data_IF_629460823599
#
_entry.id   IF_629460823599
#
_cell.length_a   1.000
_cell.length_b   1.000
_cell.length_c   1.000
_cell.angle_alpha   90.00
_cell.angle_beta   90.00
_cell.angle_gamma   90.00
#
_symmetry.space_group_name_H-M   'P 1'
#
loop_
_entity.id
_entity.type
_entity.pdbx_description
1 polymer ?
#
# COMPACT_ATOMS: atom_id res chain seq x y z
N UNK A 1 48.68 1.44 38.20
CA UNK A 1 47.50 1.16 37.48
C UNK A 1 46.87 2.29 37.34
N UNK A 2 46.86 3.31 36.16
CA UNK A 2 46.32 4.73 35.97
C UNK A 2 45.39 4.55 35.65
N UNK A 3 44.42 5.12 35.72
CA UNK A 3 43.26 5.04 35.40
C UNK A 3 43.26 6.12 34.52
N UNK A 4 43.07 6.03 32.86
CA UNK A 4 42.47 7.25 32.20
C UNK A 4 41.21 7.59 31.85
N UNK A 5 40.59 8.81 32.82
CA UNK A 5 39.31 9.33 32.64
C UNK A 5 39.93 10.28 31.34
N UNK A 6 38.96 10.01 30.10
CA UNK A 6 38.59 10.67 28.97
C UNK A 6 37.36 11.78 29.43
N UNK A 7 38.03 13.06 29.64
CA UNK A 7 36.69 14.18 29.80
C UNK A 7 36.48 14.99 28.74
N UNK A 8 35.19 14.65 27.98
CA UNK A 8 34.37 15.43 27.02
C UNK A 8 33.80 16.33 27.95
N UNK A 9 33.92 17.22 26.83
CA UNK A 9 34.07 19.30 26.90
C UNK A 9 32.07 19.09 26.42
N UNK A 10 31.04 19.56 26.84
CA UNK A 10 29.74 19.58 26.10
C UNK A 10 29.30 20.95 26.34
N UNK A 11 29.14 21.77 25.09
CA UNK A 11 28.31 23.42 25.53
C UNK A 11 26.70 22.61 25.39
N UNK A 12 26.30 22.92 26.60
CA UNK A 12 24.24 23.14 26.37
C UNK A 12 24.10 24.66 27.07
N UNK A 13 23.72 25.39 26.29
CA UNK A 13 23.05 26.60 26.36
C UNK A 13 23.72 27.81 26.89
N UNK A 14 25.42 27.49 26.55
CA UNK A 14 26.54 28.91 26.69
C UNK A 14 27.09 28.02 28.52
N UNK A 15 26.67 27.15 29.45
CA UNK A 15 27.45 26.41 30.50
C UNK A 15 28.12 25.34 30.37
N UNK A 16 29.77 25.39 30.36
CA UNK A 16 30.48 24.15 30.75
C UNK A 16 30.04 22.81 32.04
N UNK A 17 28.99 21.84 31.22
CA UNK A 17 29.20 21.03 31.78
C UNK A 17 30.13 19.80 31.60
N UNK A 18 30.77 19.07 33.15
CA UNK A 18 31.78 17.94 33.11
C UNK A 18 30.93 16.95 33.14
N UNK A 19 30.93 16.03 32.63
CA UNK A 19 30.12 14.53 33.14
C UNK A 19 31.68 13.65 33.09
N UNK A 20 31.50 12.67 34.10
CA UNK A 20 32.34 11.89 34.17
C UNK A 20 31.82 10.33 33.66
N UNK A 21 31.50 9.70 32.58
CA UNK A 21 31.34 8.33 32.92
C UNK A 21 32.05 7.49 32.76
N UNK A 22 32.12 6.07 33.50
CA UNK A 22 32.53 5.04 33.55
C UNK A 22 32.40 4.56 32.36
N UNK A 23 33.44 3.53 31.01
CA UNK A 23 33.48 2.95 30.05
C UNK A 23 32.46 2.41 29.39
N UNK A 24 31.67 2.78 28.57
CA UNK A 24 30.73 2.34 27.83
C UNK A 24 31.34 2.81 26.04
N UNK A 25 31.63 1.41 25.43
CA UNK A 25 32.37 1.70 24.22
C UNK A 25 31.01 0.77 23.37
N UNK A 26 29.93 0.91 23.60
CA UNK A 26 28.47 0.49 22.96
C UNK A 26 27.71 1.93 22.99
N UNK A 27 28.23 3.05 23.31
CA UNK A 27 27.18 4.15 22.95
C UNK A 27 28.25 5.04 21.31
N UNK A 28 29.17 4.80 21.63
CA UNK A 28 30.21 5.28 20.74
C UNK A 28 30.22 4.39 18.85
N UNK A 29 29.61 3.64 18.78
CA UNK A 29 29.45 2.33 17.65
C UNK A 29 27.94 3.08 16.89
N UNK A 30 27.06 3.50 18.07
CA UNK A 30 25.58 4.53 17.45
C UNK A 30 26.19 5.64 17.20
N UNK A 31 27.27 6.27 17.03
CA UNK A 31 27.35 7.68 16.63
C UNK A 31 28.43 7.78 15.16
N UNK A 32 28.69 6.73 14.79
CA UNK A 32 29.17 6.68 13.43
C UNK A 32 28.57 7.19 12.30
N UNK A 33 28.74 8.23 11.54
CA UNK A 33 28.00 8.51 10.26
C UNK A 33 27.80 7.01 9.31
N UNK A 34 26.72 7.23 9.07
CA UNK A 34 25.89 6.32 7.81
C UNK A 34 26.34 6.55 6.28
N UNK A 35 26.60 5.94 5.37
CA UNK A 35 26.00 6.76 3.84
C UNK A 35 24.05 6.94 4.16
N UNK A 36 24.02 7.64 3.52
CA UNK A 36 22.44 8.53 3.39
C UNK A 36 21.18 7.44 3.28
N UNK A 37 21.95 6.89 1.81
CA UNK A 37 20.96 5.68 1.18
C UNK A 37 20.75 4.35 2.18
N UNK A 38 22.03 4.22 3.14
CA UNK A 38 21.98 3.17 4.64
C UNK A 38 21.11 3.80 5.27
N UNK A 39 21.76 4.60 6.13
CA UNK A 39 20.72 5.61 7.24
C UNK A 39 19.01 5.56 7.16
N UNK A 40 18.80 5.88 5.68
CA UNK A 40 17.28 6.06 5.37
C UNK A 40 16.75 4.38 5.56
N UNK A 41 17.18 3.54 4.92
CA UNK A 41 16.60 2.11 5.38
C UNK A 41 16.83 1.64 6.78
N UNK A 42 18.00 1.87 7.54
CA UNK A 42 17.88 1.95 8.73
C UNK A 42 16.92 2.24 9.60
N UNK A 43 16.20 3.70 9.36
CA UNK A 43 15.36 4.27 9.79
C UNK A 43 14.27 3.69 9.11
N UNK A 44 13.75 2.80 8.79
CA UNK A 44 12.75 2.83 7.99
C UNK A 44 11.67 3.29 7.30
N UNK A 45 12.63 4.35 6.72
CA UNK A 45 12.29 5.51 5.70
C UNK A 45 12.05 5.02 4.12
N UNK A 46 12.98 3.98 3.82
CA UNK A 46 13.42 3.41 2.43
C UNK A 46 13.01 1.62 3.07
N UNK A 47 12.56 1.28 2.29
CA UNK A 47 11.98 -0.34 2.10
C UNK A 47 13.73 -1.28 1.79
N UNK A 48 13.72 -0.52 0.43
CA UNK A 48 15.66 -1.46 0.24
C UNK A 48 16.57 0.31 0.26
N UNK A 49 17.88 0.01 -0.20
CA UNK A 49 18.63 0.32 -0.88
C UNK A 49 18.10 1.35 -1.86
N UNK A 50 18.27 0.26 -3.03
CA UNK A 50 17.67 0.83 -4.29
C UNK A 50 16.28 2.37 -4.21
N UNK A 51 15.03 1.64 -3.31
CA UNK A 51 14.23 3.18 -2.95
C UNK A 51 14.83 3.73 -2.61
N UNK A 52 15.59 3.72 -1.91
CA UNK A 52 16.15 5.16 -0.60
C UNK A 52 17.06 5.86 -1.87
N UNK A 53 18.30 5.21 -3.01
CA UNK A 53 18.70 6.07 -3.83
C UNK A 53 17.77 6.98 -4.66
N UNK A 54 16.31 6.28 -5.28
CA UNK A 54 15.27 6.68 -5.81
C UNK A 54 15.34 8.44 -5.11
N UNK A 55 15.05 7.59 -3.85
CA UNK A 55 14.07 9.04 -2.94
C UNK A 55 15.33 9.96 -2.91
N UNK A 56 16.62 9.84 -2.70
CA UNK A 56 17.51 10.92 -2.65
C UNK A 56 17.84 11.80 -3.91
N UNK A 57 17.43 10.62 -5.40
CA UNK A 57 17.57 10.93 -6.63
C UNK A 57 16.80 11.70 -6.81
N UNK A 58 15.45 11.49 -6.92
CA UNK A 58 13.91 12.29 -6.97
C UNK A 58 14.24 13.35 -6.29
N UNK A 59 15.02 13.80 -5.36
CA UNK A 59 15.44 15.23 -3.96
C UNK A 59 14.23 15.52 -3.34
N UNK A 60 13.70 13.99 -3.02
CA UNK A 60 12.73 13.91 -1.60
C UNK A 60 13.31 14.04 -0.09
N UNK A 61 14.75 13.75 -0.15
CA UNK A 61 15.36 13.66 1.21
C UNK A 61 15.76 14.65 1.60
N UNK A 62 15.00 15.63 2.95
CA UNK A 62 15.92 16.47 3.63
C UNK A 62 16.64 15.95 4.98
N UNK A 63 17.76 16.88 4.98
CA UNK A 63 18.77 16.25 6.21
C UNK A 63 18.62 17.95 6.86
N UNK A 64 18.38 18.05 8.40
CA UNK A 64 18.40 18.98 8.86
C UNK A 64 17.69 20.50 8.06
N UNK A 65 16.25 20.53 7.38
CA UNK A 65 16.17 21.31 7.15
C UNK A 65 16.37 21.40 5.20
N UNK A 66 17.71 20.56 5.05
CA UNK A 66 18.63 21.05 3.56
C UNK A 66 18.54 19.77 3.00
N UNK A 67 17.77 19.60 2.01
CA UNK A 67 17.81 19.09 0.51
C UNK A 67 19.32 17.65 0.35
N UNK A 68 19.41 16.91 0.32
CA UNK A 68 20.34 16.02 -0.19
C UNK A 68 20.33 15.05 -0.83
N UNK A 69 20.95 15.21 -1.74
CA UNK A 69 20.79 14.55 -3.26
C UNK A 69 21.75 13.67 -3.73
N UNK A 70 22.77 13.09 -2.82
CA UNK A 70 23.69 12.52 -3.02
C UNK A 70 23.45 11.13 -1.61
N UNK A 71 23.14 10.08 -2.26
CA UNK A 71 23.22 8.77 -1.82
C UNK A 71 24.07 8.20 -0.64
N UNK A 72 25.72 8.48 -1.25
CA UNK A 72 26.77 8.37 -0.14
C UNK A 72 27.60 9.50 0.36
N UNK A 73 26.55 10.59 0.94
CA UNK A 73 26.76 11.51 1.62
C UNK A 73 26.74 10.78 3.22
N UNK A 74 27.62 11.05 4.19
CA UNK A 74 27.71 10.78 5.06
C UNK A 74 26.51 11.42 6.30
N UNK A 75 25.45 10.47 6.71
CA UNK A 75 24.37 11.33 7.62
C UNK A 75 25.06 11.13 8.91
N UNK A 76 24.46 11.95 10.24
CA UNK A 76 24.82 11.43 11.40
C UNK A 76 23.83 10.60 11.89
N UNK A 77 23.66 9.51 13.05
CA UNK A 77 22.91 8.89 13.54
C UNK A 77 21.88 9.23 14.08
N UNK A 78 22.29 10.78 14.79
CA UNK A 78 20.74 11.96 15.12
C UNK A 78 20.55 13.11 14.11
N UNK A 79 21.29 12.87 12.67
CA UNK A 79 20.37 13.98 12.34
C UNK A 79 18.70 13.86 11.80
N UNK A 80 18.36 15.25 12.20
CA UNK A 80 16.67 14.87 11.57
C UNK A 80 16.45 14.81 10.21
N UNK A 81 15.72 13.37 9.82
CA UNK A 81 15.36 13.27 8.71
C UNK A 81 14.28 13.76 8.08
N UNK A 82 14.21 14.02 6.90
CA UNK A 82 12.73 13.74 6.45
C UNK A 82 12.44 13.35 4.82
N UNK A 83 11.42 12.69 4.88
CA UNK A 83 11.33 11.83 3.24
C UNK A 83 10.45 13.03 2.71
N UNK A 84 10.41 14.11 2.21
CA UNK A 84 9.42 15.34 1.62
C UNK A 84 8.92 15.02 -0.03
N UNK A 85 7.52 14.39 0.02
CA UNK A 85 6.94 13.76 -1.43
C UNK A 85 6.76 12.58 -1.51
N UNK A 86 7.63 11.86 0.17
CA UNK A 86 6.64 10.35 0.65
C UNK A 86 5.71 10.12 -0.50
N UNK A 87 4.84 8.96 -1.12
CA UNK A 87 3.73 9.21 -1.45
C UNK A 87 2.87 8.51 0.31
N UNK A 88 1.77 9.57 -0.08
CA UNK A 88 1.10 9.17 1.00
C UNK A 88 0.43 7.79 1.27
N UNK A 89 0.60 6.80 0.48
CA UNK A 89 0.53 5.63 0.37
C UNK A 89 1.50 4.51 -0.13
N UNK A 90 1.97 3.27 0.57
CA UNK A 90 2.55 2.46 0.81
C UNK A 90 2.53 2.06 -0.75
N UNK A 91 1.96 2.56 -2.21
CA UNK A 91 1.92 2.25 -3.18
C UNK A 91 1.10 2.95 -3.64
N UNK A 92 0.85 3.34 -5.63
CA UNK A 92 0.07 3.57 -5.90
C UNK A 92 -1.32 3.66 -6.07
N UNK A 93 -1.96 2.36 -5.55
CA UNK A 93 -2.79 1.73 -5.00
C UNK A 93 -3.67 2.48 -4.57
N UNK A 94 -3.14 3.41 -3.34
CA UNK A 94 -4.09 3.65 -2.20
C UNK A 94 -4.72 4.87 -2.82
N UNK A 95 -4.03 5.62 -3.59
CA UNK A 95 -4.78 6.99 -4.14
C UNK A 95 -6.14 6.34 -5.69
N UNK A 96 -5.69 5.38 -6.17
CA UNK A 96 -6.69 4.70 -6.83
C UNK A 96 -8.08 4.41 -5.94
N UNK A 97 -7.90 3.71 -4.67
CA UNK A 97 -9.37 3.49 -3.87
C UNK A 97 -9.10 4.76 -3.15
N UNK A 98 -8.50 5.68 -3.04
CA UNK A 98 -8.69 6.57 -2.36
C UNK A 98 -9.80 7.74 -3.28
N UNK A 99 -9.26 7.67 -4.29
CA UNK A 99 -10.62 8.07 -5.49
C UNK A 99 -11.76 7.26 -5.49
N UNK A 100 -12.05 6.46 -5.37
CA UNK A 100 -13.29 5.23 -5.18
C UNK A 100 -13.95 5.47 -3.83
N UNK A 101 -13.19 5.74 -2.79
CA UNK A 101 -14.04 6.85 -1.58
C UNK A 101 -14.31 7.76 -1.68
N UNK A 102 -13.89 8.60 -2.21
CA UNK A 102 -14.18 10.08 -2.35
C UNK A 102 -15.27 10.05 -3.50
N UNK A 103 -15.05 9.49 -4.81
CA UNK A 103 -16.13 9.51 -5.81
C UNK A 103 -17.48 8.92 -5.60
N UNK A 104 -17.62 7.91 -4.78
CA UNK A 104 -18.94 7.27 -4.23
C UNK A 104 -19.38 8.11 -2.78
N UNK A 105 -18.40 8.71 -2.19
CA UNK A 105 -18.67 9.16 -1.12
C UNK A 105 -18.93 8.06 0.22
N UNK A 106 -17.57 7.24 0.16
CA UNK A 106 -17.57 6.17 1.17
C UNK A 106 -17.10 6.31 2.69
N UNK A 107 -17.81 6.20 3.13
CA UNK A 107 -16.95 6.47 4.88
C UNK A 107 -16.72 4.81 5.13
N UNK A 108 -15.44 4.81 4.96
CA UNK A 108 -15.28 3.15 6.18
C UNK A 108 -14.58 3.03 7.37
N UNK A 109 -15.21 4.60 8.35
CA UNK A 109 -14.90 4.03 9.95
C UNK A 109 -15.51 3.02 10.47
N UNK A 110 -14.06 2.68 10.83
CA UNK A 110 -14.97 1.50 11.53
C UNK A 110 -15.50 -0.15 10.96
N UNK A 111 -15.09 0.01 10.14
CA UNK A 111 -15.87 -1.21 8.77
C UNK A 111 -14.57 -2.34 8.64
N UNK A 112 -14.94 -3.74 8.53
CA UNK A 112 -14.42 -4.70 8.47
C UNK A 112 -14.34 -5.34 7.31
N UNK A 113 -13.03 -4.94 6.36
CA UNK A 113 -12.71 -5.12 5.22
C UNK A 113 -11.69 -5.90 4.71
N UNK A 114 -11.98 -7.17 3.49
CA UNK A 114 -11.07 -7.93 2.98
C UNK A 114 -10.47 -6.90 1.81
N UNK A 115 -9.33 -7.40 1.39
CA UNK A 115 -8.31 -6.67 0.28
C UNK A 115 -7.90 -8.08 -0.86
N UNK A 116 -8.45 -7.69 -1.61
CA UNK A 116 -7.85 -9.32 -2.68
C UNK A 116 -7.73 -8.48 -3.99
N UNK A 117 -5.85 -9.01 -3.94
CA UNK A 117 -4.64 -9.01 -4.47
C UNK A 117 -4.32 -7.73 -4.02
N UNK A 118 -3.92 -7.67 -2.89
CA UNK A 118 -3.23 -7.25 -2.04
C UNK A 118 -1.64 -6.14 -2.85
N UNK A 119 -1.58 -7.05 -3.29
CA UNK A 119 0.51 -6.81 -3.60
C UNK A 119 0.92 -6.11 -2.40
N UNK A 120 1.71 -5.03 -2.58
CA UNK A 120 2.32 -4.07 -1.52
C UNK A 120 1.48 -3.64 -0.50
N UNK A 121 0.10 -3.47 -0.65
CA UNK A 121 -0.82 -3.31 -0.03
C UNK A 121 -1.53 -1.64 0.06
N UNK A 122 -1.30 -1.09 -0.76
CA UNK A 122 -1.55 0.15 -1.67
C UNK A 122 -3.51 0.41 -1.08
N UNK A 123 -4.13 -0.49 -1.14
CA UNK A 123 -5.75 -0.69 -0.85
C UNK A 123 -5.95 -0.56 0.08
N UNK A 124 -5.34 -1.52 1.12
CA UNK A 124 -5.27 -2.07 2.64
C UNK A 124 -4.65 -0.64 3.13
N UNK A 125 -3.67 0.39 2.93
CA UNK A 125 -2.88 1.14 3.44
C UNK A 125 -3.66 1.89 3.47
N UNK A 126 -4.77 2.83 2.68
CA UNK A 126 -5.71 3.52 2.24
C UNK A 126 -7.04 3.23 3.55
N UNK A 127 -7.71 1.82 3.14
CA UNK A 127 -9.04 1.97 3.89
C UNK A 127 -8.52 1.79 5.49
N UNK A 128 -7.02 1.73 5.96
CA UNK A 128 -6.87 2.15 7.35
C UNK A 128 -6.69 3.84 7.75
N UNK A 129 -5.90 4.07 6.90
CA UNK A 129 -5.69 5.66 6.99
C UNK A 129 -7.19 6.45 6.72
N UNK A 130 -8.45 5.69 6.46
CA UNK A 130 -9.91 5.92 6.73
C UNK A 130 -10.47 5.45 7.53
N UNK A 131 -9.94 4.85 8.51
CA UNK A 131 -10.04 4.36 9.86
C UNK A 131 -11.05 3.09 9.62
N UNK A 132 -10.78 2.33 8.91
CA UNK A 132 -10.98 1.19 8.47
C UNK A 132 -10.96 -0.08 10.52
N UNK A 133 -11.52 -0.68 10.74
CA UNK A 133 -11.51 -1.19 12.54
C UNK A 133 -10.32 -2.62 11.68
N UNK A 134 -10.84 -3.03 10.56
CA UNK A 134 -9.70 -4.16 10.64
C UNK A 134 -9.45 -4.71 8.92
N UNK A 135 -8.56 -4.94 8.34
CA UNK A 135 -8.31 -5.27 6.77
C UNK A 135 -7.91 -6.75 7.64
N UNK A 136 -8.38 -7.55 6.54
CA UNK A 136 -8.07 -8.99 5.73
C UNK A 136 -7.66 -8.77 4.70
N UNK A 137 -6.10 -9.52 4.43
CA UNK A 137 -5.22 -9.13 3.48
C UNK A 137 -4.95 -10.65 2.51
N UNK A 138 -5.41 -10.57 1.06
CA UNK A 138 -5.56 -11.66 0.37
C UNK A 138 -4.49 -11.41 -0.83
N UNK A 139 -3.29 -12.59 -0.91
CA UNK A 139 -2.62 -12.55 -1.70
C UNK A 139 -2.26 -14.05 -2.54
N UNK A 140 -1.71 -13.73 -4.26
CA UNK A 140 -1.62 -15.51 -4.77
C UNK A 140 0.35 -15.47 -4.33
N UNK A 141 0.78 -13.91 -4.47
CA UNK A 141 1.70 -13.72 -4.23
C UNK A 141 2.52 -14.19 -3.16
N UNK A 142 3.95 -13.94 -2.42
CA UNK A 142 4.20 -14.34 -1.28
C UNK A 142 5.35 -13.36 -0.81
N UNK A 143 5.47 -12.62 0.72
CA UNK A 143 6.55 -11.58 0.61
C UNK A 143 6.28 -10.17 0.70
N UNK A 144 5.00 -10.07 -0.06
CA UNK A 144 4.74 -8.79 -1.25
C UNK A 144 4.51 -7.34 -0.52
N UNK A 145 3.32 -8.01 0.94
CA UNK A 145 2.93 -6.58 2.04
C UNK A 145 4.16 -6.03 2.67
N UNK A 146 3.87 -4.21 2.28
CA UNK A 146 4.68 -3.47 3.12
C UNK A 146 4.73 -4.04 4.52
N UNK A 147 6.12 -3.77 4.84
CA UNK A 147 6.47 -4.36 6.54
C UNK A 147 5.49 -3.37 7.80
N UNK A 148 5.11 -2.08 7.04
CA UNK A 148 4.64 -1.65 7.99
C UNK A 148 3.19 -2.06 8.27
N UNK A 149 2.38 -2.13 7.51
CA UNK A 149 1.41 -2.72 7.23
C UNK A 149 1.04 -4.64 7.77
N UNK A 150 2.18 -5.27 7.39
CA UNK A 150 2.36 -6.75 8.48
C UNK A 150 2.40 -6.24 10.00
N UNK A 151 3.13 -4.85 10.44
CA UNK A 151 3.35 -5.01 11.95
C UNK A 151 1.57 -4.24 12.56
N UNK A 152 0.91 -3.92 11.67
CA UNK A 152 -0.62 -3.63 11.98
C UNK A 152 -1.46 -4.26 12.55
N UNK A 153 -1.78 -4.31 13.93
CA UNK A 153 -2.27 -5.37 14.60
C UNK A 153 -4.11 -5.51 13.79
N UNK A 154 -4.28 -4.13 13.02
CA UNK A 154 -5.48 -4.34 12.55
C UNK A 154 -5.65 -5.04 11.26
N UNK A 155 -4.44 -5.90 10.73
CA UNK A 155 -3.81 -6.22 9.60
C UNK A 155 -4.33 -7.67 9.47
N UNK A 156 -4.69 -8.51 9.18
CA UNK A 156 -4.25 -9.98 9.09
C UNK A 156 -3.92 -10.43 7.51
N UNK A 157 -2.80 -11.15 7.35
CA UNK A 157 -2.21 -11.41 6.03
C UNK A 157 -2.25 -12.81 5.65
N UNK A 158 -2.83 -13.05 4.69
CA UNK A 158 -2.61 -14.41 4.25
C UNK A 158 -1.87 -14.02 2.64
N UNK A 159 -1.46 -15.73 2.33
CA UNK A 159 -0.19 -15.18 1.06
C UNK A 159 -0.49 -16.42 0.75
N UNK A 160 -0.22 -16.72 -0.57
CA UNK A 160 -0.09 -18.09 -1.31
C UNK A 160 -2.02 -18.29 -1.59
N UNK A 161 -2.81 -17.67 -1.53
CA UNK A 161 -4.23 -17.66 -1.93
C UNK A 161 -4.89 -17.47 -2.78
N UNK A 162 -5.34 -18.13 -3.85
CA UNK A 162 -5.98 -17.82 -4.99
C UNK A 162 -7.14 -17.40 -4.72
N UNK A 163 -7.37 -15.82 -5.52
CA UNK A 163 -8.74 -15.23 -5.07
C UNK A 163 -10.30 -16.03 -5.50
N UNK A 164 -9.85 -16.88 -6.82
CA UNK A 164 -11.43 -17.80 -6.94
C UNK A 164 -11.88 -18.89 -5.76
N UNK A 165 -10.81 -19.24 -4.55
CA UNK A 165 -11.34 -20.19 -3.80
C UNK A 165 -11.55 -19.21 -2.17
N UNK A 166 -11.31 -17.64 -2.40
CA UNK A 166 -11.59 -16.80 -1.10
C UNK A 166 -13.04 -17.10 -0.40
N UNK A 167 -13.89 -17.62 -1.07
CA UNK A 167 -15.34 -17.98 0.16
C UNK A 167 -15.13 -19.39 0.78
N UNK A 168 -14.84 -20.73 0.18
CA UNK A 168 -14.71 -21.34 1.15
C UNK A 168 -13.04 -21.80 2.09
N UNK A 169 -11.99 -20.72 1.59
CA UNK A 169 -10.93 -20.73 2.81
C UNK A 169 -11.26 -19.60 3.59
N UNK A 170 -12.42 -18.23 3.66
CA UNK A 170 -12.58 -17.71 4.28
C UNK A 170 -13.57 -18.11 5.54
N UNK A 171 -14.35 -19.71 5.48
CA UNK A 171 -15.37 -19.86 6.34
C UNK A 171 -13.74 -20.50 7.27
N UNK A 172 -12.96 -20.77 6.92
CA UNK A 172 -12.57 -21.46 8.29
C UNK A 172 -11.19 -20.51 9.01
N UNK A 173 -10.81 -19.37 8.29
CA UNK A 173 -9.47 -19.09 8.69
C UNK A 173 -9.82 -17.74 8.88
N UNK A 174 -11.25 -16.97 8.68
CA UNK A 174 -11.82 -15.77 8.87
C UNK A 174 -13.18 -15.95 9.36
N UNK A 175 -13.77 -16.30 9.86
CA UNK A 175 -15.73 -16.38 9.60
C UNK A 175 -16.33 -15.16 10.44
N UNK A 176 -16.95 -14.67 9.16
CA UNK A 176 -18.05 -13.53 9.93
C UNK A 176 -18.37 -12.43 7.86
N UNK A 177 -18.54 -11.75 8.03
CA UNK A 177 -19.26 -11.03 7.10
C UNK A 177 -18.19 -9.77 6.64
N UNK A 178 -18.56 -9.29 5.77
CA UNK A 178 -17.37 -8.40 5.56
C UNK A 178 -18.49 -6.88 4.62
N UNK A 179 -17.90 -5.65 5.52
CA UNK A 179 -18.50 -4.59 5.15
C UNK A 179 -18.27 -4.21 4.01
N UNK A 180 -17.06 -4.05 3.75
CA UNK A 180 -16.23 -3.84 2.24
C UNK A 180 -15.37 -4.75 1.73
N UNK A 181 -15.11 -5.32 0.60
CA UNK A 181 -14.15 -5.88 -0.07
C UNK A 181 -14.03 -4.92 -1.36
N UNK A 182 -12.53 -4.62 -1.20
CA UNK A 182 -11.55 -3.94 -2.20
C UNK A 182 -10.85 -5.35 -3.12
N UNK A 183 -10.91 -4.88 -4.33
CA UNK A 183 -10.20 -5.81 -5.02
C UNK A 183 -9.53 -5.47 -6.21
N UNK A 184 -8.20 -5.35 -6.36
CA UNK A 184 -7.27 -5.12 -7.61
C UNK A 184 -6.64 -5.91 -8.11
N UNK A 185 -7.08 -6.81 -8.54
CA UNK A 185 -6.32 -8.45 -9.19
C UNK A 185 -5.86 -8.34 -10.50
N UNK A 186 -4.61 -8.68 -10.97
CA UNK A 186 -4.39 -8.81 -12.13
C UNK A 186 -3.92 -10.34 -12.61
N UNK A 187 -4.10 -10.41 -14.38
CA UNK A 187 -4.41 -11.77 -15.26
C UNK A 187 -5.52 -12.35 -14.91
N UNK A 188 -6.64 -12.04 -14.25
CA UNK A 188 -7.63 -12.85 -14.37
C UNK A 188 -9.00 -12.01 -14.28
N UNK A 189 -10.01 -12.21 -15.32
CA UNK A 189 -11.28 -12.18 -14.67
C UNK A 189 -12.12 -11.87 -13.58
N UNK A 190 -12.70 -10.64 -13.14
CA UNK A 190 -13.81 -10.33 -12.16
C UNK A 190 -14.68 -11.17 -12.32
N UNK A 191 -15.20 -11.81 -13.27
CA UNK A 191 -16.22 -12.12 -13.45
C UNK A 191 -16.06 -13.99 -12.66
N UNK A 192 -14.48 -14.20 -12.62
CA UNK A 192 -14.10 -15.39 -11.66
C UNK A 192 -13.45 -15.16 -10.38
N UNK A 193 -13.56 -13.85 -9.66
CA UNK A 193 -13.34 -13.35 -8.56
C UNK A 193 -14.57 -13.22 -7.58
N UNK A 194 -15.03 -12.54 -8.73
CA UNK A 194 -16.01 -11.33 -7.55
C UNK A 194 -17.64 -12.71 -7.28
N UNK A 195 -17.80 -13.33 -7.37
CA UNK A 195 -18.96 -14.39 -6.95
C UNK A 195 -18.74 -15.11 -5.78
N UNK A 196 -17.92 -15.33 -5.68
CA UNK A 196 -16.58 -15.68 -3.78
C UNK A 196 -16.90 -14.78 -2.92
N UNK A 197 -16.51 -13.30 -3.91
CA UNK A 197 -16.47 -12.22 -2.59
C UNK A 197 -17.71 -11.52 -2.07
N UNK A 198 -19.32 -11.89 -3.14
CA UNK A 198 -20.40 -11.46 -2.83
C UNK A 198 -20.73 -12.40 -2.01
N UNK A 199 -20.58 -13.45 -1.60
CA UNK A 199 -20.98 -14.68 -0.58
C UNK A 199 -20.46 -14.05 0.65
N UNK A 200 -19.50 -13.35 0.81
CA UNK A 200 -18.58 -13.00 1.98
C UNK A 200 -19.19 -11.37 2.65
N UNK A 201 -19.71 -10.94 2.06
CA UNK A 201 -20.28 -9.69 2.28
C UNK A 201 -21.51 -9.95 3.12
N UNK A 202 -21.93 -8.85 4.33
CA UNK A 202 -23.05 -8.56 5.17
C UNK A 202 -23.72 -8.17 4.41
N UNK A 203 -25.25 -8.34 4.73
CA UNK A 203 -26.04 -7.48 3.63
C UNK A 203 -26.20 -6.19 4.32
N UNK A 204 -26.10 -5.68 2.37
CA UNK A 204 -25.78 -3.67 2.51
C UNK A 204 -24.23 -3.61 2.33
N UNK A 205 -23.66 -4.72 2.42
CA UNK A 205 -22.16 -4.75 2.47
C UNK A 205 -21.87 -4.73 0.62
N UNK A 206 -20.46 -3.91 0.60
CA UNK A 206 -20.11 -3.58 -0.62
C UNK A 206 -18.83 -4.09 -1.34
N UNK A 207 -19.02 -3.66 -2.73
CA UNK A 207 -17.65 -4.58 -3.36
C UNK A 207 -17.44 -3.21 -4.06
N UNK A 208 -15.80 -2.77 -3.84
CA UNK A 208 -15.11 -1.90 -4.56
C UNK A 208 -14.13 -2.63 -6.04
N UNK A 209 -14.21 -2.88 -6.64
CA UNK A 209 -13.05 -3.53 -7.44
C UNK A 209 -13.03 -2.59 -8.93
N UNK A 210 -11.39 -2.66 -9.08
CA UNK A 210 -11.04 -2.33 -10.15
C UNK A 210 -10.93 -2.77 -11.50
N UNK A 211 -11.92 -2.39 -12.31
CA UNK A 211 -12.02 -3.06 -13.39
C UNK A 211 -10.68 -2.86 -14.27
N UNK A 212 -9.90 -3.83 -15.21
CA UNK A 212 -8.82 -3.30 -15.84
C UNK A 212 -8.94 -3.63 -17.06
N UNK A 213 -9.49 -3.07 -18.19
CA UNK A 213 -10.13 -3.86 -19.49
C UNK A 213 -9.20 -4.46 -20.35
N UNK A 214 -7.79 -4.66 -20.04
CA UNK A 214 -6.83 -5.47 -20.77
C UNK A 214 -6.79 -7.27 -20.35
N UNK A 215 -7.92 -7.30 -19.37
CA UNK A 215 -7.97 -8.54 -18.22
C UNK A 215 -9.15 -9.20 -18.67
N UNK A 216 -10.20 -8.39 -19.35
CA UNK A 216 -12.06 -8.34 -19.04
C UNK A 216 -12.23 -8.45 -20.83
N UNK A 217 -11.22 -7.37 -21.81
CA UNK A 217 -11.43 -8.04 -22.70
C UNK A 217 -11.05 -9.31 -23.69
N UNK A 218 -11.03 -9.31 -24.82
CA UNK A 218 -10.21 -10.20 -25.56
C UNK A 218 -9.31 -10.33 -26.55
N UNK A 219 -8.43 -11.19 -26.17
CA UNK A 219 -6.93 -11.26 -27.05
C UNK A 219 -6.76 -10.06 -28.19
N UNK A 220 -7.47 -10.36 -29.30
CA UNK A 220 -7.42 -9.58 -30.48
C UNK A 220 -7.55 -7.38 -29.85
N UNK A 221 -8.32 -7.72 -29.09
CA UNK A 221 -8.29 -6.30 -28.68
C UNK A 221 -7.75 -5.46 -27.85
N UNK A 222 -6.78 -6.31 -27.37
CA UNK A 222 -5.58 -6.26 -26.38
C UNK A 222 -3.94 -5.75 -27.64
N UNK A 223 -4.09 -4.30 -27.74
CA UNK A 223 -3.12 -4.24 -29.00
C UNK A 223 -1.30 -4.64 -27.90
N UNK A 224 -0.33 -3.80 -28.94
CA UNK A 224 1.02 -4.37 -28.27
C UNK A 224 1.25 -3.41 -26.78
N UNK A 225 1.87 -4.17 -26.32
CA UNK A 225 2.17 -3.62 -24.69
C UNK A 225 0.95 -3.93 -23.55
N UNK A 226 -0.09 -4.73 -24.38
CA UNK A 226 -0.71 -5.16 -23.50
C UNK A 226 -2.16 -3.75 -22.69
N UNK A 227 -2.10 -2.71 -23.93
CA UNK A 227 -2.91 -1.63 -23.76
C UNK A 227 -4.40 -1.72 -24.54
N UNK A 228 -5.48 -1.46 -24.30
CA UNK A 228 -6.63 -1.46 -24.71
C UNK A 228 -6.95 -0.17 -24.63
N UNK A 229 -6.73 0.73 -26.24
CA UNK A 229 -6.32 1.85 -26.69
C UNK A 229 -8.02 2.43 -27.08
N UNK A 230 -8.86 1.27 -28.01
CA UNK A 230 -10.26 1.84 -28.26
C UNK A 230 -11.04 1.76 -26.89
N UNK A 231 -11.73 2.98 -26.79
CA UNK A 231 -12.35 3.52 -25.81
C UNK A 231 -13.88 2.96 -25.97
N UNK A 232 -14.24 2.34 -27.62
CA UNK A 232 -15.31 1.79 -27.24
C UNK A 232 -15.32 0.41 -26.89
N UNK A 233 -14.03 -0.60 -27.14
CA UNK A 233 -13.95 -1.83 -26.17
C UNK A 233 -14.30 -1.58 -24.73
N UNK A 234 -13.38 -0.39 -24.24
CA UNK A 234 -13.36 -0.07 -22.74
C UNK A 234 -15.03 -0.04 -21.92
N UNK A 235 -16.07 0.31 -22.97
CA UNK A 235 -16.99 0.61 -22.50
C UNK A 235 -17.84 -0.32 -22.86
N UNK A 236 -17.59 -1.14 -23.94
CA UNK A 236 -18.11 -2.44 -24.24
C UNK A 236 -17.89 -3.79 -22.86
N UNK A 237 -16.55 -3.70 -22.31
CA UNK A 237 -16.47 -4.01 -21.05
C UNK A 237 -16.70 -4.15 -20.27
N UNK A 238 -17.14 -3.03 -19.53
CA UNK A 238 -17.99 -2.23 -18.65
C UNK A 238 -19.49 -2.56 -18.29
N UNK A 239 -19.89 -2.54 -19.79
CA UNK A 239 -21.32 -2.84 -19.90
C UNK A 239 -21.68 -4.22 -19.43
N UNK A 240 -20.61 -5.37 -20.54
CA UNK A 240 -20.92 -6.93 -20.13
C UNK A 240 -20.47 -7.07 -18.41
N UNK A 241 -19.63 -6.39 -18.31
CA UNK A 241 -19.38 -6.58 -16.52
C UNK A 241 -20.56 -6.12 -15.75
N UNK A 242 -21.55 -5.24 -16.06
CA UNK A 242 -22.30 -4.41 -15.45
C UNK A 242 -24.01 -6.01 -15.18
N UNK A 243 -23.41 -6.34 -16.76
CA UNK A 243 -24.79 -7.10 -17.42
C UNK A 243 -24.44 -8.73 -16.34
N UNK A 244 -23.31 -8.91 -16.79
CA UNK A 244 -23.14 -9.99 -15.67
C UNK A 244 -23.34 -9.78 -14.19
N UNK A 245 -23.03 -9.01 -13.76
CA UNK A 245 -23.12 -8.97 -12.30
C UNK A 245 -24.79 -8.74 -11.98
N UNK A 246 -25.99 -8.34 -12.81
CA UNK A 246 -27.33 -9.08 -12.97
C UNK A 246 -27.66 -10.29 -12.55
N UNK A 247 -26.99 -10.97 -12.82
CA UNK A 247 -26.69 -12.64 -12.34
C UNK A 247 -27.07 -12.71 -11.10
N UNK A 248 -26.66 -12.21 -10.08
CA UNK A 248 -25.74 -12.28 -8.66
C UNK A 248 -27.10 -10.92 -7.66
N UNK A 249 -27.42 -11.18 -6.45
CA UNK A 249 -27.49 -10.57 -5.71
C UNK A 249 -26.88 -9.47 -5.19
N UNK A 250 -26.79 -9.01 -6.15
CA UNK A 250 -25.67 -7.13 -6.20
C UNK A 250 -26.19 -6.51 -6.84
N UNK A 251 -26.39 -5.14 -6.58
CA UNK A 251 -26.71 -4.06 -7.18
C UNK A 251 -25.11 -3.11 -7.98
N UNK A 252 -25.12 -2.56 -8.71
CA UNK A 252 -24.17 -1.55 -9.36
C UNK A 252 -24.45 -0.37 -8.85
N UNK A 253 -24.01 0.26 -8.17
CA UNK A 253 -24.34 1.70 -7.59
C UNK A 253 -23.25 2.56 -8.54
N UNK A 254 -22.36 2.22 -8.84
CA UNK A 254 -21.66 3.00 -9.82
C UNK A 254 -20.15 2.21 -10.88
N UNK A 255 -19.62 3.51 -11.59
CA UNK A 255 -18.65 2.97 -12.54
C UNK A 255 -17.87 4.61 -12.58
N UNK A 256 -16.76 4.36 -11.85
CA UNK A 256 -15.71 5.87 -12.34
C UNK A 256 -14.22 5.85 -13.01
N UNK A 257 -13.93 6.75 -13.62
CA UNK A 257 -12.76 6.05 -14.01
C UNK A 257 -11.62 6.29 -13.13
N UNK A 258 -10.58 5.38 -12.83
CA UNK A 258 -9.11 5.42 -11.87
C UNK A 258 -8.49 7.13 -11.60
N UNK A 259 -8.30 7.33 -10.52
CA UNK A 259 -7.37 8.67 -11.16
C UNK A 259 -6.09 8.37 -11.32
N UNK A 260 -5.78 7.51 -11.28
CA UNK A 260 -4.05 6.94 -11.90
C UNK A 260 -4.53 5.78 -13.13
N UNK A 261 -3.82 6.04 -13.90
CA UNK A 261 -3.74 4.88 -14.67
C UNK A 261 -2.81 3.00 -14.50
N UNK A 262 -3.04 2.20 -14.82
CA UNK A 262 -1.96 1.67 -15.01
C UNK A 262 -1.14 1.29 -14.99
N UNK A 263 -0.21 0.64 -14.62
CA UNK A 263 1.52 0.62 -14.84
C UNK A 263 1.67 0.97 -16.51
N UNK A 264 0.86 0.26 -17.10
CA UNK A 264 1.65 0.17 -18.69
C UNK A 264 0.26 1.07 -19.91
N UNK A 265 -0.06 2.34 -18.42
CA UNK A 265 -0.90 3.34 -19.58
C UNK A 265 -2.35 2.66 -19.28
N UNK A 266 -2.53 1.54 -19.27
CA UNK A 266 -4.50 1.42 -19.23
C UNK A 266 -4.99 2.88 -18.41
N UNK A 267 -6.22 3.09 -19.14
CA UNK A 267 -7.14 3.12 -18.51
C UNK A 267 -8.11 2.35 -17.41
N UNK A 268 -7.94 2.42 -16.40
CA UNK A 268 -8.86 1.55 -15.67
C UNK A 268 -10.03 1.97 -14.62
N UNK A 269 -11.08 1.53 -14.07
CA UNK A 269 -12.49 2.09 -13.76
C UNK A 269 -12.41 1.00 -12.56
N UNK A 270 -13.28 2.08 -11.43
CA UNK A 270 -13.71 1.91 -10.14
C UNK A 270 -15.09 1.36 -10.13
N UNK A 271 -15.58 0.38 -9.54
CA UNK A 271 -17.16 0.02 -9.83
C UNK A 271 -17.30 -0.70 -8.58
N UNK A 272 -18.35 0.03 -8.35
CA UNK A 272 -18.83 -0.40 -7.01
C UNK A 272 -20.45 -0.71 -7.08
N UNK A 273 -20.36 -2.17 -6.35
CA UNK A 273 -21.68 -2.64 -6.18
C UNK A 273 -21.75 -3.01 -4.70
N UNK A 274 -23.26 -3.11 -4.95
CA UNK A 274 -23.80 -3.66 -3.03
C UNK A 274 -24.42 -4.79 -3.02
N UNK A 275 -24.54 -5.54 -1.95
CA UNK A 275 -25.41 -6.85 -1.77
C UNK A 275 -26.37 -6.28 -1.32
N UNK A 276 -27.75 -7.13 -1.80
CA UNK A 276 -29.15 -6.85 -1.81
C UNK A 276 -29.52 -7.22 0.05
#
# INVERSE_FOLDING_TARGET
MANFFRVLDFMVKGEKMICCFPDYPLVLEKMKARRLDLELVARGMAESREQAQRLILAGEVWVEGQRWDKASKPCAATAGIEVRGADRYVSRGGHKLEGALKGFSLDVTGWRCLDVGASTGGFTDCLLQHGAREVITLDVGHGQLHWRLRQDSRVKVFEGINARDIAEFAREHFPGAFDLIVADVSFISLRLVLPSAFDLLSSGGRVCALIKPQFEAGRAEVGKGGIVRDAGVRMRVINELRSWAENYPVTTLGVIPSPLPGREGNEEFLWLLQKS
#
